data_IF_850156993533
#
_entry.id   IF_850156993533
#
_cell.length_a   1.000
_cell.length_b   1.000
_cell.length_c   1.000
_cell.angle_alpha   90.00
_cell.angle_beta   90.00
_cell.angle_gamma   90.00
#
_symmetry.space_group_name_H-M   'P 1'
#
loop_
_entity.id
_entity.type
_entity.pdbx_description
1 polymer ?
#
# COMPACT_ATOMS: atom_id res chain seq x y z
N UNK A 1 -2.45 -11.61 10.35
CA UNK A 1 -2.03 -10.68 9.86
C UNK A 1 -1.48 -9.79 10.67
N UNK A 2 -2.63 -9.35 11.97
CA UNK A 2 -2.06 -8.42 12.79
C UNK A 2 -0.94 -8.56 13.56
N UNK A 3 -0.54 -9.64 14.07
CA UNK A 3 1.11 -9.85 14.65
C UNK A 3 2.29 -9.48 13.85
N UNK A 4 2.10 -9.95 12.12
CA UNK A 4 3.06 -8.87 11.75
C UNK A 4 2.80 -8.06 11.66
N UNK A 5 1.83 -7.43 11.39
CA UNK A 5 2.23 -5.65 11.14
C UNK A 5 2.99 -4.83 12.78
N UNK A 6 3.10 -5.36 13.71
CA UNK A 6 3.63 -4.77 14.84
C UNK A 6 5.51 -5.48 14.39
N UNK A 7 5.46 -5.50 13.22
CA UNK A 7 7.35 -5.99 13.19
C UNK A 7 7.46 -5.53 11.91
N UNK A 8 6.68 -4.78 10.79
CA UNK A 8 6.43 -3.75 9.76
C UNK A 8 7.00 -2.40 10.10
N UNK A 9 8.09 -1.85 9.61
CA UNK A 9 8.38 -0.27 9.66
C UNK A 9 7.83 0.27 8.40
N UNK A 10 7.51 1.24 8.57
CA UNK A 10 7.58 2.04 7.08
C UNK A 10 8.46 1.61 6.30
N UNK A 11 7.90 1.92 5.02
CA UNK A 11 8.52 1.29 3.23
C UNK A 11 8.47 2.59 2.77
N UNK A 12 9.56 2.83 2.26
CA UNK A 12 9.83 3.10 0.91
C UNK A 12 9.10 2.81 -0.16
N UNK A 13 8.15 3.58 -1.12
CA UNK A 13 7.52 2.86 -2.37
C UNK A 13 7.78 3.92 -3.58
N UNK A 14 8.55 3.30 -4.70
CA UNK A 14 8.40 3.81 -5.60
C UNK A 14 7.34 3.60 -6.88
N UNK A 15 6.65 4.47 -7.39
CA UNK A 15 5.63 4.15 -8.55
C UNK A 15 6.30 4.81 -9.70
N UNK A 16 6.22 4.06 -10.85
CA UNK A 16 6.84 4.23 -12.15
C UNK A 16 5.50 3.41 -13.48
N UNK A 17 5.78 4.19 -14.24
CA UNK A 17 4.60 3.82 -15.21
C UNK A 17 5.41 2.35 -16.17
N UNK A 18 4.44 1.55 -16.64
CA UNK A 18 4.93 0.18 -16.87
C UNK A 18 4.37 0.35 -18.60
N UNK A 19 5.06 -0.50 -19.08
CA UNK A 19 5.15 -0.79 -20.66
C UNK A 19 3.61 -1.09 -20.80
N UNK A 20 2.83 -1.55 -20.58
CA UNK A 20 1.40 -2.21 -20.66
C UNK A 20 0.38 -1.09 -19.86
N UNK A 21 0.54 0.34 -20.21
CA UNK A 21 -0.26 1.22 -19.76
C UNK A 21 -0.23 1.39 -18.17
N UNK A 22 0.10 0.25 -17.26
CA UNK A 22 -0.09 -0.15 -15.74
C UNK A 22 0.95 0.71 -14.95
N UNK A 23 1.13 -0.18 -13.52
CA UNK A 23 2.27 1.05 -12.88
C UNK A 23 2.78 -0.10 -12.33
N UNK A 24 3.86 -0.01 -11.94
CA UNK A 24 5.16 -0.64 -11.37
C UNK A 24 5.15 0.17 -10.08
N UNK A 25 4.93 -1.09 -8.82
CA UNK A 25 4.67 -0.30 -7.07
C UNK A 25 6.00 -0.96 -7.00
N UNK A 26 6.83 -0.68 -6.78
CA UNK A 26 8.53 -1.05 -5.73
C UNK A 26 8.30 -0.78 -4.74
N UNK A 27 7.94 -1.48 -3.56
CA UNK A 27 8.26 -0.96 -2.24
C UNK A 27 9.45 -1.40 -1.65
N UNK A 28 10.36 -0.75 -0.81
CA UNK A 28 11.39 -1.38 -0.08
C UNK A 28 11.52 -1.11 1.61
N UNK A 29 11.37 -2.45 1.97
CA UNK A 29 11.01 -2.52 3.46
C UNK A 29 12.24 -3.08 4.36
N UNK A 30 12.54 -2.79 5.33
CA UNK A 30 13.33 -3.82 6.58
C UNK A 30 12.82 -5.14 6.88
N UNK A 31 13.68 -6.26 6.82
CA UNK A 31 13.17 -7.60 7.07
C UNK A 31 13.94 -8.07 7.63
N UNK A 32 14.07 -8.56 8.83
CA UNK A 32 15.57 -9.06 9.55
C UNK A 32 16.55 -8.61 9.58
N UNK A 33 16.77 -7.09 9.58
CA UNK A 33 17.65 -6.21 9.44
C UNK A 33 18.23 -6.58 8.33
N UNK A 34 17.72 -6.26 7.07
CA UNK A 34 18.64 -6.35 5.84
C UNK A 34 17.10 -5.54 4.77
N UNK A 35 17.71 -4.96 4.15
CA UNK A 35 16.54 -4.31 3.41
C UNK A 35 16.31 -4.84 1.55
N UNK A 36 15.18 -5.43 2.12
CA UNK A 36 14.74 -6.39 0.98
C UNK A 36 13.82 -4.73 0.25
N UNK A 37 13.46 -5.23 -1.36
CA UNK A 37 12.80 -4.68 -2.56
C UNK A 37 11.53 -5.53 -2.97
N UNK A 38 10.61 -5.21 -3.36
CA UNK A 38 9.20 -6.18 -3.86
C UNK A 38 8.38 -4.91 -5.18
N UNK A 39 8.63 -5.55 -6.18
CA UNK A 39 7.58 -4.51 -7.40
C UNK A 39 6.56 -5.67 -7.80
N UNK A 40 5.74 -4.68 -7.36
CA UNK A 40 4.18 -5.41 -7.87
C UNK A 40 4.02 -4.94 -8.88
N UNK A 41 3.44 -5.36 -10.56
CA UNK A 41 2.81 -4.99 -11.37
C UNK A 41 1.51 -5.32 -11.62
N UNK A 42 1.15 -3.15 -11.25
CA UNK A 42 -0.20 -3.06 -11.19
C UNK A 42 -0.85 -2.83 -12.75
N UNK A 43 -1.71 -3.71 -13.01
CA UNK A 43 -2.60 -3.29 -14.78
C UNK A 43 -3.79 -2.97 -14.65
N UNK A 44 -4.13 -1.82 -15.19
CA UNK A 44 -5.40 -1.36 -15.52
C UNK A 44 -6.23 -2.22 -15.38
N UNK A 45 -7.46 -1.55 -14.79
CA UNK A 45 -8.69 -2.42 -14.52
C UNK A 45 -10.08 -1.58 -14.15
N UNK A 46 -10.64 -1.73 -15.33
CA UNK A 46 -11.78 -1.18 -15.04
C UNK A 46 -11.44 0.29 -15.75
N UNK A 47 -12.05 1.61 -14.65
CA UNK A 47 -12.23 3.27 -14.58
C UNK A 47 -10.79 3.61 -14.07
N UNK A 48 -9.98 4.95 -14.54
CA UNK A 48 -9.07 4.95 -14.01
C UNK A 48 -8.98 5.27 -12.96
N UNK A 49 -7.18 5.11 -11.68
CA UNK A 49 -7.37 4.73 -10.70
C UNK A 49 -7.66 3.33 -9.92
N UNK A 50 -8.26 2.44 -10.63
CA UNK A 50 -8.54 0.98 -10.54
C UNK A 50 -7.47 -0.02 -10.98
N UNK A 51 -7.05 -0.73 -10.56
CA UNK A 51 -5.66 -1.63 -11.04
C UNK A 51 -5.88 -3.31 -10.55
N UNK A 52 -5.52 -3.85 -11.24
CA UNK A 52 -5.42 -5.38 -10.74
C UNK A 52 -3.80 -6.27 -10.30
N UNK A 53 -4.17 -6.83 -9.69
CA UNK A 53 -2.58 -7.65 -9.45
C UNK A 53 -2.80 -9.09 -9.47
N UNK A 54 -2.05 -9.75 -9.90
CA UNK A 54 -2.71 -11.09 -9.55
C UNK A 54 -1.34 -11.89 -9.20
N UNK A 55 -1.10 -12.54 -7.76
CA UNK A 55 -0.01 -12.69 -7.39
C UNK A 55 0.30 -14.31 -7.99
N UNK A 56 1.65 -14.51 -8.51
CA UNK A 56 2.04 -15.29 -9.48
C UNK A 56 2.29 -16.72 -8.48
N UNK A 57 2.60 -16.31 -6.98
CA UNK A 57 2.70 -17.95 -6.35
C UNK A 57 1.60 -18.15 -5.79
N UNK A 58 0.35 -17.06 -5.42
CA UNK A 58 -0.71 -17.73 -4.85
C UNK A 58 -1.87 -18.22 -5.51
N UNK A 59 -1.91 -17.67 -6.76
CA UNK A 59 -2.99 -17.31 -7.62
C UNK A 59 -4.36 -16.62 -7.36
N UNK A 60 -3.94 -15.83 -6.67
CA UNK A 60 -4.87 -14.77 -5.79
C UNK A 60 -4.39 -13.19 -6.65
N UNK A 61 -6.07 -12.81 -7.07
CA UNK A 61 -6.25 -11.48 -7.59
C UNK A 61 -7.19 -10.97 -6.81
N UNK A 62 -6.10 -9.50 -6.81
CA UNK A 62 -6.50 -8.10 -6.05
C UNK A 62 -6.67 -7.24 -6.78
N UNK A 63 -7.98 -6.49 -6.57
CA UNK A 63 -8.03 -5.55 -7.02
C UNK A 63 -7.63 -3.70 -6.27
N UNK A 64 -6.92 -3.13 -6.63
CA UNK A 64 -5.93 -1.80 -6.11
C UNK A 64 -6.96 -0.36 -6.52
N UNK A 65 -7.61 0.33 -5.78
CA UNK A 65 -8.37 1.53 -6.08
C UNK A 65 -7.97 2.60 -5.51
N UNK A 66 -7.26 3.73 -5.99
CA UNK A 66 -6.70 5.02 -5.63
C UNK A 66 -8.59 5.55 -5.15
N UNK A 67 -8.83 5.33 -3.72
CA UNK A 67 -10.24 6.00 -3.55
C UNK A 67 -10.09 7.78 -3.25
N UNK A 68 -8.99 7.97 -3.29
CA UNK A 68 -8.86 9.24 -2.87
C UNK A 68 -7.04 9.93 -3.05
N UNK A 69 -7.17 11.17 -3.51
CA UNK A 69 -5.35 11.46 -3.35
C UNK A 69 -5.23 12.92 -3.95
N UNK A 70 -4.58 13.74 -3.49
CA UNK A 70 -3.97 14.89 -3.66
C UNK A 70 -2.65 15.22 -4.76
N UNK A 71 -2.21 13.91 -5.31
CA UNK A 71 -0.80 13.64 -5.81
C UNK A 71 0.69 13.94 -5.10
N UNK A 72 0.26 15.33 -4.19
CA UNK A 72 1.55 15.97 -3.73
C UNK A 72 1.41 15.95 -2.29
N UNK A 73 0.72 15.41 -1.35
CA UNK A 73 0.81 14.81 -0.10
C UNK A 73 0.30 13.22 0.13
N UNK A 74 -0.98 13.27 -0.09
CA UNK A 74 -1.16 11.71 0.26
C UNK A 74 -2.22 10.73 -1.01
N UNK A 75 -1.98 9.77 -0.36
CA UNK A 75 -2.89 8.88 -1.19
C UNK A 75 -3.69 7.74 -0.74
N UNK A 76 -4.92 7.57 -0.15
CA UNK A 76 -5.90 6.59 0.20
C UNK A 76 -6.02 5.93 -0.73
N UNK A 77 -5.00 4.40 -0.64
CA UNK A 77 -5.75 3.10 -1.59
C UNK A 77 -6.88 2.25 -1.12
N UNK A 78 -7.72 1.32 -1.22
CA UNK A 78 -8.18 0.43 -0.96
C UNK A 78 -7.39 -1.08 -1.89
N UNK A 79 -7.25 -1.81 -1.24
CA UNK A 79 -7.15 -3.26 -1.71
C UNK A 79 -8.18 -4.52 -1.07
N UNK A 80 -8.63 -5.27 -2.27
CA UNK A 80 -9.50 -6.24 -1.86
C UNK A 80 -9.42 -7.56 -2.80
N UNK A 81 -9.17 -8.73 -1.83
CA UNK A 81 -8.89 -9.86 -3.10
C UNK A 81 -10.39 -10.39 -3.65
N UNK A 82 -10.46 -10.27 -4.86
CA UNK A 82 -11.47 -10.69 -6.13
C UNK A 82 -11.28 -11.92 -6.15
N UNK A 83 -10.41 -12.80 -6.54
CA UNK A 83 -10.49 -13.83 -7.13
C UNK A 83 -9.44 -14.46 -5.88
N UNK A 84 -9.93 -16.19 -6.13
CA UNK A 84 -8.89 -17.25 -5.46
C UNK A 84 -8.80 -17.44 -3.55
N UNK A 85 -7.41 -17.90 -3.04
CA UNK A 85 -7.74 -17.80 -1.47
C UNK A 85 -7.54 -16.55 -1.07
N UNK A 86 -7.57 -15.47 -1.74
CA UNK A 86 -7.11 -14.30 -0.85
C UNK A 86 -8.20 -13.43 -1.09
N UNK A 87 -9.97 -13.86 -1.72
CA UNK A 87 -11.08 -13.12 -1.59
C UNK A 87 -11.65 -12.04 0.07
N UNK A 88 -11.12 -12.94 1.15
CA UNK A 88 -11.87 -12.21 1.76
C UNK A 88 -10.45 -11.35 2.42
N UNK A 89 -9.31 -10.60 1.78
CA UNK A 89 -8.55 -9.65 2.18
C UNK A 89 -9.15 -8.64 1.94
N UNK A 90 -8.67 -7.84 2.71
CA UNK A 90 -9.32 -6.24 2.11
C UNK A 90 -7.98 -5.44 2.86
N UNK A 91 -7.48 -4.19 2.17
CA UNK A 91 -6.62 -3.22 3.43
C UNK A 91 -6.81 -2.00 2.85
N UNK A 92 -6.65 -1.17 3.37
CA UNK A 92 -6.62 0.02 3.75
C UNK A 92 -5.35 0.26 3.92
N UNK A 93 -5.07 1.68 2.59
CA UNK A 93 -3.56 1.96 2.49
C UNK A 93 -3.04 3.67 2.60
N UNK A 94 -2.78 3.97 3.25
CA UNK A 94 -2.27 5.47 3.78
C UNK A 94 -0.80 5.68 2.83
N UNK A 95 -0.53 5.78 1.43
CA UNK A 95 0.68 6.71 1.15
C UNK A 95 1.04 8.26 1.33
N UNK A 96 1.61 8.44 1.98
CA UNK A 96 2.61 9.97 2.45
C UNK A 96 3.81 10.24 1.66
N UNK A 97 3.98 11.56 1.15
CA UNK A 97 4.89 12.00 0.36
C UNK A 97 6.16 12.39 1.18
N UNK A 98 5.89 12.73 2.57
CA UNK A 98 6.89 12.95 3.55
C UNK A 98 6.69 11.47 4.52
N UNK A 99 7.41 11.09 5.54
CA UNK A 99 7.52 10.24 6.67
C UNK A 99 6.73 10.12 7.96
N UNK A 100 5.97 11.99 7.77
CA UNK A 100 5.68 12.63 8.66
C UNK A 100 3.97 13.22 8.58
N UNK A 101 3.21 12.31 8.08
CA UNK A 101 1.72 12.72 7.52
C UNK A 101 1.30 13.89 8.56
N UNK A 102 0.73 15.10 8.31
CA UNK A 102 0.51 15.76 9.10
C UNK A 102 -0.68 15.07 9.85
N UNK A 103 -1.56 15.53 11.20
CA UNK A 103 -2.27 14.63 11.49
C UNK A 103 -3.65 14.47 10.88
N UNK A 104 -4.38 16.04 10.46
CA UNK A 104 -5.43 15.68 9.38
C UNK A 104 -5.25 15.08 8.43
N UNK A 105 -4.25 14.41 7.47
CA UNK A 105 -3.93 13.34 6.62
C UNK A 105 -4.03 11.85 7.49
N UNK A 106 -3.64 11.51 8.70
CA UNK A 106 -3.84 10.83 9.55
C UNK A 106 -5.36 10.30 10.09
N UNK A 107 -6.01 11.35 10.60
CA UNK A 107 -7.60 11.48 10.71
C UNK A 107 -8.36 11.12 9.26
N UNK A 108 -8.00 11.86 8.51
CA UNK A 108 -8.70 11.32 6.64
C UNK A 108 -8.35 9.42 7.25
N UNK A 109 -7.15 8.96 6.81
CA UNK A 109 -7.07 7.82 6.60
C UNK A 109 -7.97 6.90 7.98
N UNK A 110 -7.82 7.10 8.94
CA UNK A 110 -8.84 6.47 10.05
C UNK A 110 -9.94 6.88 9.90
N UNK A 111 -10.80 7.86 9.35
CA UNK A 111 -12.71 7.67 9.14
C UNK A 111 -12.22 7.01 7.71
N UNK A 112 -11.93 7.34 6.54
CA UNK A 112 -11.51 6.00 5.38
C UNK A 112 -11.96 4.36 5.76
N UNK A 113 -10.93 4.39 6.61
CA UNK A 113 -10.47 3.12 6.78
C UNK A 113 -11.93 2.37 7.91
N UNK A 114 -12.35 3.16 8.85
CA UNK A 114 -13.88 3.76 9.76
C UNK A 114 -14.76 3.01 8.69
N UNK A 115 -14.72 3.94 7.52
CA UNK A 115 -15.82 3.89 6.44
C UNK A 115 -16.22 2.20 6.07
N UNK A 116 -14.70 1.94 5.79
CA UNK A 116 -15.18 0.55 5.28
C UNK A 116 -14.77 -0.69 6.13
N UNK A 117 -15.58 -0.33 7.62
CA UNK A 117 -15.41 -1.68 8.26
C UNK A 117 -14.22 -1.52 9.31
N UNK A 118 -13.75 -1.24 8.66
CA UNK A 118 -11.80 -1.57 9.66
C UNK A 118 -12.31 -0.99 11.70
N UNK A 119 -12.09 -2.08 12.46
CA UNK A 119 -12.35 -1.18 13.70
C UNK A 119 -10.71 -0.67 13.75
N UNK A 120 -10.90 0.56 15.27
CA UNK A 120 -9.73 1.05 15.73
C UNK A 120 -8.74 0.11 15.40
N UNK A 121 -8.31 -0.94 16.12
CA UNK A 121 -7.23 -1.70 17.02
C UNK A 121 -6.88 -2.47 15.40
N UNK A 122 -7.48 -2.22 14.09
CA UNK A 122 -6.99 -2.53 13.11
C UNK A 122 -6.52 -1.52 12.67
N UNK A 123 -6.03 -0.35 12.50
CA UNK A 123 -6.08 0.90 11.96
C UNK A 123 -4.38 1.05 12.84
N UNK A 124 -3.40 1.12 12.00
CA UNK A 124 -2.34 1.13 12.77
C UNK A 124 -1.19 2.31 11.62
N UNK A 125 -0.16 3.10 12.12
CA UNK A 125 0.30 3.97 11.70
C UNK A 125 1.93 3.32 11.83
N UNK A 126 2.31 2.64 11.28
CA UNK A 126 3.97 2.32 10.82
C UNK A 126 4.92 2.52 11.70
N UNK A 127 5.73 2.63 12.26
CA UNK A 127 7.29 3.60 13.08
C UNK A 127 7.54 3.78 11.87
N UNK A 128 8.64 5.04 12.13
CA UNK A 128 9.76 5.74 11.30
C UNK A 128 11.22 4.71 11.23
N UNK A 129 11.37 4.06 10.10
CA UNK A 129 12.75 3.74 9.76
C UNK A 129 13.79 4.72 8.85
N UNK A 130 15.33 4.99 9.46
CA UNK A 130 15.70 6.03 8.52
C UNK A 130 16.23 4.71 7.82
N UNK A 131 16.67 3.19 8.02
CA UNK A 131 17.07 2.71 7.54
C UNK A 131 16.08 1.98 6.31
N UNK A 132 16.83 1.75 4.75
CA UNK A 132 16.46 1.22 3.65
C UNK A 132 15.82 2.43 2.66
N UNK A 133 15.66 4.02 3.26
CA UNK A 133 15.35 4.77 2.37
C UNK A 133 15.99 5.53 1.85
N UNK A 134 17.16 5.46 1.67
CA UNK A 134 18.33 6.20 0.99
C UNK A 134 18.32 5.66 -0.33
N UNK A 135 17.82 6.41 -1.30
CA UNK A 135 18.47 6.36 -2.64
C UNK A 135 20.42 6.23 -3.19
N UNK A 136 20.69 4.95 -3.04
CA UNK A 136 21.78 4.64 -4.03
C UNK A 136 21.62 6.00 -5.11
N UNK A 137 22.36 7.26 -4.86
CA UNK A 137 22.48 8.39 -5.91
C UNK A 137 23.81 7.69 -6.79
#
# INVERSE_FOLDING_TARGET
FLEKKKVLSMCKSAVAPAADGGLNLTSTFLRKDQCETRTLLLRPAGPPGCYSYTSPHWSSTHEVSVAETDYETYALLYTEGVRGPGRDFHMATLYSRTQTPRAEVKEKFTTFAKSLGFTEEGIVFLPKTETCMEERA
#
